data_IF_181378976381
#
_entry.id   IF_181378976381
#
_cell.length_a   1.000
_cell.length_b   1.000
_cell.length_c   1.000
_cell.angle_alpha   90.00
_cell.angle_beta   90.00
_cell.angle_gamma   90.00
#
_symmetry.space_group_name_H-M   'P 1'
#
loop_
_entity.id
_entity.type
_entity.pdbx_description
1 polymer ?
#
# COMPACT_ATOMS: atom_id res chain seq x y z
N UNK A 1 65.66 -3.45 44.38
CA UNK A 1 64.42 -2.83 44.97
C UNK A 1 62.82 -3.10 44.78
N UNK A 2 62.11 -3.63 45.01
CA UNK A 2 61.77 -4.34 46.29
C UNK A 2 60.49 -5.23 46.02
N UNK A 3 60.79 -6.36 46.37
CA UNK A 3 59.49 -7.77 46.14
C UNK A 3 59.12 -8.01 47.36
N UNK A 4 57.99 -8.72 46.81
CA UNK A 4 57.07 -9.95 48.14
C UNK A 4 55.77 -8.98 48.72
N UNK A 5 54.85 -9.77 48.66
CA UNK A 5 54.16 -11.17 49.40
C UNK A 5 53.39 -11.51 48.85
N UNK A 6 52.73 -12.93 49.00
CA UNK A 6 51.49 -13.46 49.44
C UNK A 6 51.34 -13.99 50.44
N UNK A 7 50.19 -13.84 50.52
CA UNK A 7 49.52 -15.25 51.94
C UNK A 7 48.11 -15.53 51.69
N UNK A 8 47.34 -16.86 50.82
CA UNK A 8 47.70 -18.12 51.52
C UNK A 8 46.28 -18.71 52.35
N UNK A 9 46.12 -19.81 52.50
CA UNK A 9 45.06 -20.56 53.10
C UNK A 9 43.91 -20.68 52.32
N UNK A 10 42.74 -21.21 51.69
CA UNK A 10 42.88 -22.55 52.19
C UNK A 10 41.18 -22.87 53.20
N UNK A 11 40.39 -23.38 52.99
CA UNK A 11 39.85 -24.78 53.37
C UNK A 11 38.81 -24.88 52.53
N UNK A 12 38.19 -26.06 52.27
CA UNK A 12 37.43 -26.51 51.65
C UNK A 12 35.91 -27.21 52.48
N UNK A 13 34.95 -26.95 52.25
CA UNK A 13 33.62 -27.51 53.07
C UNK A 13 32.45 -27.79 51.44
N UNK A 14 32.68 -29.42 51.32
CA UNK A 14 31.66 -30.13 50.96
C UNK A 14 30.14 -29.32 51.10
N UNK A 15 28.97 -29.26 50.82
CA UNK A 15 28.04 -29.77 51.18
C UNK A 15 27.14 -29.56 49.99
N UNK A 16 26.99 -30.94 49.77
CA UNK A 16 25.83 -31.49 48.69
C UNK A 16 24.68 -31.51 49.32
N UNK A 17 23.83 -30.60 48.92
CA UNK A 17 22.39 -31.12 49.23
C UNK A 17 21.60 -30.92 47.35
N UNK A 18 21.47 -31.79 46.93
CA UNK A 18 20.62 -32.17 45.44
C UNK A 18 19.20 -32.28 45.77
N UNK A 19 18.96 -31.35 44.64
CA UNK A 19 17.42 -31.02 44.70
C UNK A 19 17.68 -30.72 43.13
N UNK A 20 16.69 -31.72 42.64
CA UNK A 20 17.09 -31.44 41.09
C UNK A 20 16.17 -30.97 40.24
N UNK A 21 15.88 -30.31 39.18
CA UNK A 21 15.55 -29.77 38.06
C UNK A 21 16.18 -29.34 37.15
N UNK A 22 16.36 -29.59 35.82
CA UNK A 22 17.42 -28.56 34.87
C UNK A 22 16.91 -28.21 33.80
N UNK A 23 16.99 -26.91 34.26
CA UNK A 23 16.71 -25.40 33.59
C UNK A 23 18.04 -25.66 32.43
N UNK A 24 17.80 -26.97 31.51
CA UNK A 24 18.65 -26.82 30.49
C UNK A 24 18.53 -26.20 29.27
N UNK A 25 19.68 -24.97 28.72
CA UNK A 25 18.98 -24.14 27.94
C UNK A 25 18.74 -25.35 26.63
N UNK A 26 17.31 -25.00 26.10
CA UNK A 26 16.91 -25.35 24.63
C UNK A 26 17.08 -24.54 23.81
N UNK A 27 17.96 -23.82 22.98
CA UNK A 27 18.01 -22.72 21.65
C UNK A 27 17.07 -23.11 21.38
N UNK A 28 15.42 -22.07 21.64
CA UNK A 28 14.64 -22.37 20.62
C UNK A 28 15.83 -21.49 19.12
N UNK A 29 15.70 -22.12 18.47
CA UNK A 29 15.73 -21.17 16.99
C UNK A 29 14.77 -20.39 17.00
N UNK A 30 14.31 -19.34 16.93
CA UNK A 30 13.35 -18.37 16.58
C UNK A 30 13.30 -18.96 15.16
N UNK A 31 12.15 -20.24 14.82
CA UNK A 31 11.90 -19.76 13.26
C UNK A 31 10.97 -18.46 13.23
N UNK A 32 11.95 -18.05 11.96
CA UNK A 32 11.20 -16.59 11.31
C UNK A 32 9.73 -16.96 11.11
N UNK A 33 8.86 -16.84 11.79
CA UNK A 33 7.59 -18.11 10.96
C UNK A 33 6.68 -16.20 10.59
N UNK A 34 5.95 -15.94 9.48
CA UNK A 34 5.33 -15.22 9.69
C UNK A 34 4.33 -14.54 11.31
N UNK A 35 3.90 -13.57 11.05
CA UNK A 35 2.84 -13.19 12.09
C UNK A 35 3.78 -13.23 13.31
N UNK A 36 4.48 -12.32 13.61
CA UNK A 36 4.32 -11.47 14.52
C UNK A 36 3.51 -9.84 14.53
N UNK A 37 1.95 -10.59 14.85
CA UNK A 37 0.48 -10.04 14.49
C UNK A 37 0.36 -9.42 16.23
N UNK A 38 1.47 -9.15 16.94
CA UNK A 38 1.38 -7.86 17.88
C UNK A 38 1.02 -6.58 17.54
N UNK A 39 -0.18 -6.56 17.18
CA UNK A 39 -1.75 -5.25 17.23
C UNK A 39 -0.94 -4.09 16.87
N UNK A 40 0.04 -4.01 15.53
CA UNK A 40 -0.13 -2.82 14.85
C UNK A 40 -1.23 -2.21 14.12
N UNK A 41 -2.46 -2.17 14.44
CA UNK A 41 -3.47 -1.22 13.63
C UNK A 41 -3.09 -0.59 13.11
N UNK A 42 -2.69 -0.67 11.84
CA UNK A 42 -2.00 -0.02 10.58
C UNK A 42 -3.64 0.12 9.65
N UNK A 43 -3.91 1.47 9.74
CA UNK A 43 -4.95 1.45 8.87
C UNK A 43 -4.50 1.85 7.44
N UNK A 44 -5.03 1.28 6.55
CA UNK A 44 -4.06 0.77 5.37
C UNK A 44 -4.44 2.34 4.37
N UNK A 45 -3.48 2.13 3.62
CA UNK A 45 -3.62 3.72 2.75
C UNK A 45 -4.76 3.96 2.01
N UNK A 46 -5.71 4.13 2.78
CA UNK A 46 -6.95 4.04 2.26
C UNK A 46 -7.46 4.71 1.19
N UNK A 47 -7.16 5.97 0.51
CA UNK A 47 -7.54 6.79 0.10
C UNK A 47 -7.32 6.82 -1.68
N UNK A 48 -6.32 6.32 -1.93
CA UNK A 48 -5.79 5.91 -3.34
C UNK A 48 -4.97 4.84 -3.04
N UNK A 49 -5.69 3.60 -2.76
CA UNK A 49 -4.92 2.44 -2.63
C UNK A 49 -4.67 1.78 -3.52
N UNK A 50 -5.57 1.48 -4.89
CA UNK A 50 -5.10 1.11 -6.18
C UNK A 50 -4.21 1.64 -6.60
N UNK A 51 -3.90 3.19 -6.51
CA UNK A 51 -2.79 3.73 -7.24
C UNK A 51 -1.76 2.99 -6.12
N UNK A 52 -1.13 3.60 -5.70
CA UNK A 52 -0.48 2.84 -4.51
C UNK A 52 0.20 1.71 -4.18
N UNK A 53 -0.85 1.10 -4.68
CA UNK A 53 -0.47 -0.57 -4.58
C UNK A 53 -0.40 -1.29 -5.86
N UNK A 54 -0.70 -0.85 -6.85
CA UNK A 54 -0.49 -1.29 -8.48
C UNK A 54 1.28 -0.38 -8.46
N UNK A 55 1.65 0.60 -8.57
CA UNK A 55 2.61 1.07 -8.34
C UNK A 55 3.56 0.76 -7.68
N UNK A 56 3.32 0.30 -6.65
CA UNK A 56 4.41 -0.34 -5.68
C UNK A 56 5.19 -1.86 -5.88
N UNK A 57 3.51 -2.13 -6.30
CA UNK A 57 4.20 -4.29 -6.90
C UNK A 57 4.22 -4.13 -8.62
N UNK A 58 4.69 -3.35 -8.75
CA UNK A 58 5.19 -3.17 -10.33
C UNK A 58 6.68 -3.87 -10.72
N UNK A 59 7.77 -4.41 -9.33
CA UNK A 59 8.79 -4.41 -9.78
C UNK A 59 9.28 -5.71 -10.27
N UNK A 60 8.11 -6.72 -9.38
CA UNK A 60 8.54 -7.78 -9.21
C UNK A 60 6.98 -8.88 -9.55
N UNK A 61 7.24 -9.62 -10.69
CA UNK A 61 6.86 -11.31 -10.82
C UNK A 61 8.19 -11.99 -10.01
N UNK A 62 8.99 -11.44 -9.44
CA UNK A 62 9.73 -12.80 -8.19
C UNK A 62 8.72 -12.52 -6.90
N UNK A 63 8.37 -13.60 -6.73
CA UNK A 63 7.53 -14.49 -5.89
C UNK A 63 8.01 -14.44 -4.63
N UNK A 64 8.79 -13.70 -4.07
CA UNK A 64 9.92 -12.96 -3.12
C UNK A 64 9.55 -11.67 -2.79
N UNK A 65 8.37 -11.25 -2.20
CA UNK A 65 8.34 -10.22 -1.31
C UNK A 65 8.34 -8.62 -1.88
N UNK A 66 6.99 -7.89 -1.71
CA UNK A 66 6.80 -6.57 -1.93
C UNK A 66 7.47 -5.98 -0.76
N UNK A 67 8.98 -5.82 -1.08
CA UNK A 67 9.04 -4.74 0.40
C UNK A 67 8.72 -3.43 0.12
N UNK A 68 8.22 -2.89 -0.63
CA UNK A 68 7.67 -1.62 -0.81
C UNK A 68 6.35 -1.22 -0.60
N UNK A 69 5.31 -2.08 -0.71
CA UNK A 69 4.41 -2.25 -0.38
C UNK A 69 4.43 -2.69 0.87
N UNK A 70 4.87 -4.05 1.69
CA UNK A 70 4.55 -4.08 3.06
C UNK A 70 5.42 -3.16 3.52
N UNK A 71 6.28 -2.20 3.41
CA UNK A 71 6.80 -0.83 3.86
C UNK A 71 5.74 0.02 4.14
N UNK A 72 5.04 0.16 3.06
CA UNK A 72 3.98 1.11 3.07
C UNK A 72 2.83 0.69 3.93
N UNK A 73 2.50 -0.17 4.07
CA UNK A 73 0.92 -0.43 4.67
C UNK A 73 1.51 -1.04 5.82
N UNK A 74 2.99 -0.29 6.24
CA UNK A 74 2.99 -0.50 7.79
C UNK A 74 3.27 1.04 8.25
N UNK A 75 3.04 2.22 7.76
CA UNK A 75 3.49 3.54 8.05
C UNK A 75 2.54 4.08 8.42
N UNK A 76 2.27 5.07 9.35
CA UNK A 76 1.17 5.78 10.17
C UNK A 76 0.87 6.52 9.64
N UNK A 77 -0.35 6.04 8.70
CA UNK A 77 -1.50 7.12 7.88
C UNK A 77 -1.96 8.29 8.39
N UNK A 78 -1.70 8.44 9.50
CA UNK A 78 -1.69 10.08 10.29
C UNK A 78 -0.64 10.69 10.20
N UNK A 79 0.88 10.11 9.96
CA UNK A 79 2.02 10.70 9.67
C UNK A 79 3.22 9.83 8.50
N UNK A 80 2.33 9.95 7.25
CA UNK A 80 2.96 9.95 6.05
C UNK A 80 4.06 10.35 6.17
N UNK A 81 5.29 9.87 5.70
CA UNK A 81 6.43 10.30 5.40
C UNK A 81 6.39 11.35 3.80
N UNK A 82 6.36 12.23 3.30
CA UNK A 82 6.26 12.56 2.24
C UNK A 82 7.49 12.21 1.40
N UNK A 83 6.92 11.84 0.04
CA UNK A 83 8.15 11.82 -1.22
C UNK A 83 8.65 10.05 -0.50
N UNK A 84 8.88 9.77 0.28
CA UNK A 84 9.49 8.13 0.85
C UNK A 84 9.71 7.47 -0.41
N UNK A 85 8.73 6.87 -1.05
CA UNK A 85 8.49 6.20 -2.36
C UNK A 85 8.15 7.01 -3.61
N UNK A 86 8.56 8.22 -3.55
CA UNK A 86 8.31 8.95 -5.03
C UNK A 86 9.19 8.23 -5.83
N UNK A 87 10.65 8.01 -5.86
CA UNK A 87 11.48 7.84 -6.69
C UNK A 87 11.01 6.21 -6.88
N UNK A 88 10.50 5.57 -6.37
CA UNK A 88 9.79 3.79 -6.71
C UNK A 88 8.37 4.39 -7.77
N UNK A 89 7.14 5.35 -7.24
CA UNK A 89 6.59 5.44 -8.22
C UNK A 89 6.96 6.04 -9.59
N UNK A 90 8.04 7.43 -9.68
CA UNK A 90 8.36 7.64 -10.80
C UNK A 90 8.86 6.48 -11.62
N UNK A 91 10.24 5.66 -10.79
CA UNK A 91 10.46 4.40 -12.03
C UNK A 91 9.25 3.61 -12.93
N UNK A 92 8.06 3.25 -11.92
CA UNK A 92 6.97 2.56 -12.48
C UNK A 92 6.06 3.06 -12.91
N UNK A 93 6.28 4.33 -12.69
CA UNK A 93 4.55 5.19 -13.51
C UNK A 93 5.43 5.09 -15.34
N UNK A 94 6.53 5.38 -15.27
CA UNK A 94 7.21 5.91 -16.59
C UNK A 94 7.06 3.82 -17.31
N UNK A 95 6.91 3.25 -16.56
CA UNK A 95 6.92 2.06 -17.30
C UNK A 95 5.39 1.94 -17.73
N UNK A 96 4.36 2.34 -16.64
CA UNK A 96 3.27 2.06 -16.73
C UNK A 96 3.08 2.93 -17.96
N UNK A 97 3.13 4.42 -18.13
CA UNK A 97 3.11 5.06 -19.48
C UNK A 97 3.44 5.04 -20.80
N UNK A 98 4.31 3.94 -20.43
CA UNK A 98 5.45 3.53 -21.90
C UNK A 98 4.70 2.54 -22.15
N UNK A 99 3.52 1.57 -21.63
CA UNK A 99 3.42 0.24 -21.62
C UNK A 99 2.57 -0.12 -23.17
N UNK A 100 1.90 0.70 -23.42
CA UNK A 100 1.55 1.00 -25.03
C UNK A 100 2.50 0.83 -25.99
N UNK A 101 3.75 1.18 -25.75
CA UNK A 101 4.53 2.38 -26.58
C UNK A 101 4.42 3.63 -26.87
N UNK A 102 3.29 4.69 -26.47
CA UNK A 102 3.02 5.95 -26.26
C UNK A 102 4.02 6.64 -24.70
N UNK A 103 3.65 7.90 -24.75
CA UNK A 103 3.49 8.81 -23.53
C UNK A 103 2.52 10.00 -23.96
N UNK A 104 1.72 9.38 -22.76
CA UNK A 104 0.24 10.12 -22.86
C UNK A 104 0.00 10.74 -21.98
N UNK A 105 0.86 10.63 -20.55
CA UNK A 105 1.26 12.08 -19.60
C UNK A 105 2.17 12.97 -20.39
N UNK A 106 1.58 14.19 -20.18
CA UNK A 106 3.02 15.51 -19.79
C UNK A 106 3.72 15.38 -18.65
N UNK A 107 4.67 16.22 -19.31
CA UNK A 107 5.63 16.34 -18.08
C UNK A 107 4.91 16.98 -16.87
N UNK A 108 3.99 17.85 -16.98
CA UNK A 108 3.63 18.74 -15.96
C UNK A 108 2.36 18.10 -15.10
N UNK A 109 1.65 16.95 -15.96
CA UNK A 109 0.68 16.15 -15.51
C UNK A 109 1.78 15.19 -14.33
N UNK A 110 2.81 14.33 -14.92
CA UNK A 110 3.37 12.91 -14.17
C UNK A 110 3.64 14.02 -12.96
N UNK A 111 4.29 14.84 -12.75
CA UNK A 111 5.25 15.96 -11.91
C UNK A 111 3.90 16.04 -10.62
N UNK A 112 2.75 16.67 -10.86
CA UNK A 112 1.58 17.02 -10.43
C UNK A 112 1.22 15.72 -9.73
N UNK A 113 0.62 14.63 -10.54
CA UNK A 113 0.35 13.11 -10.06
C UNK A 113 0.99 12.48 -9.30
N UNK A 114 2.27 12.78 -9.52
CA UNK A 114 3.27 11.88 -8.67
C UNK A 114 3.91 12.46 -7.17
N UNK A 115 3.74 13.82 -7.44
CA UNK A 115 3.73 14.57 -5.91
C UNK A 115 2.48 14.09 -5.20
N UNK A 116 1.21 14.24 -5.83
CA UNK A 116 0.23 13.99 -5.68
C UNK A 116 -0.13 12.28 -4.96
N UNK A 117 0.32 11.25 -5.25
CA UNK A 117 0.33 9.98 -4.89
C UNK A 117 1.60 9.96 -3.78
N UNK A 118 2.54 10.23 -4.02
CA UNK A 118 3.74 10.27 -3.13
C UNK A 118 3.39 11.50 -1.66
N UNK A 119 2.41 12.45 -1.52
CA UNK A 119 2.90 13.21 -0.71
C UNK A 119 1.18 13.11 -0.02
N UNK A 120 -0.26 13.18 -1.19
CA UNK A 120 -1.03 13.08 -0.04
C UNK A 120 -1.89 12.08 -0.73
N UNK A 121 -1.41 10.89 0.53
CA UNK A 121 -2.84 9.88 0.21
C UNK A 121 -4.20 10.27 1.11
N UNK A 122 -4.89 10.93 0.21
CA UNK A 122 -6.54 11.53 0.54
C UNK A 122 -6.83 11.33 -0.80
N UNK A 123 -8.00 11.13 -0.74
CA UNK A 123 -8.94 11.13 -1.82
C UNK A 123 -9.61 12.80 -2.10
N UNK A 124 -10.17 13.40 -3.15
CA UNK A 124 -10.62 14.48 -3.17
C UNK A 124 -12.38 14.45 -3.15
N UNK A 125 -13.30 14.77 -2.37
CA UNK A 125 -14.55 14.47 -2.83
C UNK A 125 -15.02 15.98 -2.33
N UNK A 126 -16.13 15.90 -4.04
CA UNK A 126 -16.81 17.12 -4.19
C UNK A 126 -18.22 17.14 -3.51
N UNK A 127 -18.73 17.11 -2.39
CA UNK A 127 -19.95 17.58 -1.56
C UNK A 127 -20.74 18.13 -2.33
N UNK A 128 -20.82 18.86 -3.44
CA UNK A 128 -21.62 19.70 -4.03
C UNK A 128 -22.06 19.02 -5.24
N UNK A 129 -21.43 17.98 -5.90
CA UNK A 129 -21.70 16.87 -6.86
C UNK A 129 -22.80 15.76 -6.38
N UNK A 130 -22.73 14.72 -7.48
CA UNK A 130 -23.81 13.59 -7.19
C UNK A 130 -22.41 12.40 -6.95
N UNK A 131 -22.73 11.66 -5.74
CA UNK A 131 -21.70 10.73 -5.37
C UNK A 131 -23.05 9.60 -6.02
N UNK A 132 -22.61 8.98 -7.54
CA UNK A 132 -23.84 8.28 -8.03
C UNK A 132 -23.33 6.50 -7.85
N UNK A 133 -23.89 6.06 -7.19
CA UNK A 133 -23.51 4.28 -7.35
C UNK A 133 -23.72 3.53 -8.40
N UNK A 134 -22.62 3.07 -8.48
CA UNK A 134 -22.24 2.87 -10.01
C UNK A 134 -21.11 2.72 -9.92
N UNK A 135 -20.65 2.31 -11.38
CA UNK A 135 -19.60 2.49 -12.00
C UNK A 135 -18.72 3.64 -12.59
N UNK A 136 -17.40 4.16 -12.09
CA UNK A 136 -16.49 5.32 -13.13
C UNK A 136 -16.89 6.73 -11.72
N UNK A 137 -16.81 6.54 -11.05
CA UNK A 137 -16.87 7.98 -10.40
C UNK A 137 -15.26 7.74 -9.81
N UNK A 138 -14.82 7.29 -9.34
CA UNK A 138 -13.31 7.13 -8.82
C UNK A 138 -12.15 8.17 -9.37
N UNK A 139 -11.59 8.38 -8.95
CA UNK A 139 -10.69 9.98 -9.21
C UNK A 139 -11.07 11.10 -10.02
N UNK A 140 -12.62 10.96 -9.96
CA UNK A 140 -12.80 12.07 -11.35
C UNK A 140 -13.06 13.78 -11.02
N UNK A 141 -12.54 14.02 -9.62
CA UNK A 141 -11.85 15.43 -9.40
C UNK A 141 -11.03 15.35 -9.63
N UNK A 142 -9.92 14.63 -9.13
CA UNK A 142 -8.40 14.27 -9.89
C UNK A 142 -8.00 14.28 -11.12
N UNK A 143 -8.83 13.59 -12.05
CA UNK A 143 -8.91 13.69 -13.64
C UNK A 143 -9.53 15.22 -14.01
N UNK A 144 -10.24 16.22 -13.42
CA UNK A 144 -10.65 17.34 -13.99
C UNK A 144 -9.39 17.96 -13.64
N UNK A 145 -8.66 17.88 -12.48
CA UNK A 145 -7.43 19.08 -12.16
C UNK A 145 -6.61 18.92 -13.62
N UNK A 146 -6.26 17.13 -13.61
CA UNK A 146 -5.27 16.95 -14.76
C UNK A 146 -5.49 17.33 -15.72
N UNK A 147 -6.66 17.55 -16.46
CA UNK A 147 -7.06 17.76 -18.05
C UNK A 147 -7.67 19.16 -17.88
N UNK A 148 -7.28 20.39 -16.91
CA UNK A 148 -8.50 21.49 -16.50
C UNK A 148 -9.85 21.48 -17.13
N UNK A 149 -10.42 20.07 -17.11
CA UNK A 149 -12.16 19.92 -17.44
C UNK A 149 -12.92 19.72 -16.10
N UNK A 150 -14.08 20.27 -16.35
CA UNK A 150 -15.11 19.90 -15.19
C UNK A 150 -15.01 18.71 -15.01
N UNK A 151 -15.13 18.21 -13.71
CA UNK A 151 -15.42 16.81 -13.38
C UNK A 151 -16.59 16.93 -13.17
N UNK A 152 -17.50 15.52 -13.17
CA UNK A 152 -19.04 15.27 -12.95
C UNK A 152 -19.65 14.50 -11.97
N UNK A 153 -18.42 13.70 -11.43
CA UNK A 153 -19.17 13.28 -9.82
C UNK A 153 -18.60 13.60 -8.84
N UNK A 154 -19.05 12.75 -7.66
CA UNK A 154 -18.21 13.47 -6.72
C UNK A 154 -16.72 13.17 -6.63
N UNK A 155 -16.24 12.30 -7.36
CA UNK A 155 -14.64 12.22 -7.16
C UNK A 155 -14.31 10.27 -5.83
N UNK A 156 -15.30 10.05 -5.57
CA UNK A 156 -15.44 8.63 -4.89
C UNK A 156 -15.41 7.11 -5.39
N UNK A 157 -14.77 7.06 -4.55
CA UNK A 157 -14.59 5.34 -4.49
C UNK A 157 -16.22 4.22 -4.54
N UNK A 158 -16.86 4.27 -5.00
CA UNK A 158 -18.11 3.53 -4.48
C UNK A 158 -18.10 2.08 -4.70
N UNK A 159 -19.53 1.39 -3.87
CA UNK A 159 -18.63 -0.07 -3.65
C UNK A 159 -18.92 -0.88 -4.98
N UNK A 160 -19.49 -0.54 -5.82
CA UNK A 160 -19.31 -1.19 -7.51
C UNK A 160 -18.55 -0.61 -8.41
N UNK A 161 -17.82 0.38 -7.53
CA UNK A 161 -16.93 0.63 -8.73
C UNK A 161 -16.32 -0.01 -9.37
N UNK A 162 -15.18 0.40 -10.65
CA UNK A 162 -14.40 -0.47 -11.23
C UNK A 162 -12.96 0.67 -11.26
N UNK A 163 -12.95 0.74 -10.06
CA UNK A 163 -11.41 1.22 -9.65
C UNK A 163 -10.84 0.61 -10.33
N UNK A 164 -10.01 -0.53 -10.63
CA UNK A 164 -8.56 -0.83 -11.16
C UNK A 164 -9.16 -0.16 -12.44
N UNK A 165 -9.95 -0.69 -13.48
CA UNK A 165 -9.66 -0.29 -14.69
C UNK A 165 -9.78 1.03 -14.68
N UNK A 166 -9.97 2.10 -13.96
CA UNK A 166 -10.11 3.49 -13.84
C UNK A 166 -8.30 3.85 -13.73
N UNK A 167 -7.71 2.79 -12.47
CA UNK A 167 -6.31 2.95 -12.07
C UNK A 167 -5.09 2.75 -13.17
N UNK A 168 -5.86 1.24 -14.30
CA UNK A 168 -4.65 0.94 -15.21
C UNK A 168 -5.19 1.73 -16.41
N UNK A 169 -6.05 2.36 -16.65
CA UNK A 169 -6.59 2.97 -18.00
C UNK A 169 -5.84 5.00 -17.95
N UNK A 170 -5.55 5.58 -16.56
CA UNK A 170 -4.83 6.44 -16.04
C UNK A 170 -3.41 6.54 -16.88
N UNK A 171 -2.70 5.22 -15.80
CA UNK A 171 -1.67 4.77 -15.90
C UNK A 171 -0.95 4.59 -17.08
N UNK A 172 -1.83 3.85 -17.84
CA UNK A 172 -1.15 3.43 -19.31
C UNK A 172 -1.97 4.45 -20.37
N UNK A 173 -2.80 4.76 -20.81
CA UNK A 173 -3.70 5.92 -21.55
C UNK A 173 -3.54 7.24 -20.97
N UNK A 174 -3.35 7.61 -19.88
CA UNK A 174 -3.56 9.50 -19.40
C UNK A 174 -4.74 9.47 -18.87
N UNK A 175 -4.76 10.56 -18.19
CA UNK A 175 -5.94 11.45 -17.73
C UNK A 175 -6.87 11.71 -18.76
N UNK A 176 -6.57 11.66 -19.93
CA UNK A 176 -7.39 12.54 -21.26
C UNK A 176 -8.55 11.03 -21.46
N UNK A 177 -7.62 10.45 -21.69
CA UNK A 177 -8.56 9.02 -21.58
C UNK A 177 -9.36 8.61 -20.29
N UNK A 178 -10.86 8.53 -21.25
CA UNK A 178 -12.44 8.23 -20.18
C UNK A 178 -12.02 6.60 -19.95
N UNK A 179 -12.67 6.41 -18.81
CA UNK A 179 -12.74 4.76 -18.51
C UNK A 179 -13.40 3.57 -19.35
N UNK A 180 -14.83 4.21 -19.73
CA UNK A 180 -15.72 4.12 -20.37
C UNK A 180 -15.16 4.32 -22.16
N UNK A 181 -14.09 4.55 -22.46
CA UNK A 181 -14.22 4.59 -23.92
C UNK A 181 -13.43 3.31 -24.47
N UNK A 182 -13.40 3.10 -25.80
CA UNK A 182 -12.53 1.89 -26.40
C UNK A 182 -11.43 1.72 -26.24
N UNK A 183 -10.56 2.68 -25.98
CA UNK A 183 -9.36 3.18 -25.69
C UNK A 183 -8.97 2.36 -24.54
N UNK A 184 -9.96 2.39 -23.45
CA UNK A 184 -9.76 2.36 -21.97
C UNK A 184 -9.07 0.99 -21.99
N UNK A 185 -8.34 0.70 -20.58
CA UNK A 185 -7.45 -0.72 -20.36
C UNK A 185 -8.59 -1.26 -19.38
N UNK A 186 -8.45 -2.62 -19.38
CA UNK A 186 -9.01 -3.46 -19.11
C UNK A 186 -8.28 -4.34 -18.06
N UNK A 187 -8.44 -5.04 -16.58
CA UNK A 187 -7.93 -6.08 -16.41
C UNK A 187 -8.67 -7.09 -16.65
N UNK A 188 -9.77 -7.44 -17.04
CA UNK A 188 -10.83 -8.63 -17.73
C UNK A 188 -11.83 -9.28 -16.53
N UNK A 189 -12.11 -8.06 -15.53
CA UNK A 189 -13.03 -8.28 -14.02
C UNK A 189 -13.56 -6.93 -13.83
N UNK A 190 -14.97 -7.14 -14.85
CA UNK A 190 -15.71 -5.50 -14.73
C UNK A 190 -16.16 -5.24 -13.34
N UNK A 191 -16.31 -6.38 -12.70
CA UNK A 191 -17.61 -6.57 -11.78
C UNK A 191 -17.49 -7.67 -10.80
N UNK A 192 -18.25 -7.49 -9.35
CA UNK A 192 -18.44 -8.86 -8.64
C UNK A 192 -19.66 -9.39 -8.83
N UNK A 193 -19.19 -10.79 -9.19
CA UNK A 193 -20.63 -11.57 -9.32
C UNK A 193 -22.19 -11.15 -8.75
N UNK A 194 -21.94 -10.70 -7.29
CA UNK A 194 -23.39 -10.00 -7.14
C UNK A 194 -23.38 -8.40 -6.28
N UNK A 195 -23.69 -7.51 -7.04
CA UNK A 195 -23.45 -6.21 -6.48
C UNK A 195 -23.66 -5.81 -5.12
N UNK A 196 -23.29 -5.27 -4.49
CA UNK A 196 -23.20 -4.38 -3.33
C UNK A 196 -24.50 -3.70 -3.50
N UNK A 197 -25.48 -3.77 -2.81
CA UNK A 197 -26.64 -2.67 -2.34
C UNK A 197 -26.62 -1.22 -2.29
N UNK A 198 -27.39 -0.21 -3.17
CA UNK A 198 -27.22 0.94 -2.92
C UNK A 198 -27.73 1.52 -1.37
N UNK A 199 -27.94 0.89 -0.32
CA UNK A 199 -28.14 1.32 0.65
C UNK A 199 -27.79 0.58 1.81
N UNK A 200 -26.99 1.55 2.69
CA UNK A 200 -26.33 1.48 3.85
C UNK A 200 -27.03 0.10 4.70
N UNK A 201 -25.88 -1.26 5.13
CA UNK A 201 -24.64 -1.06 5.14
C UNK A 201 -23.70 -1.14 3.40
N UNK A 202 -24.65 -1.48 2.63
CA UNK A 202 -24.13 -1.36 1.38
C UNK A 202 -23.00 -2.83 1.37
N UNK A 203 -24.10 -3.87 1.49
CA UNK A 203 -23.69 -5.56 1.33
C UNK A 203 -24.42 -6.15 0.34
N UNK A 204 -23.33 -7.07 -0.03
CA UNK A 204 -24.20 -8.40 -1.00
C UNK A 204 -24.44 -9.38 -0.25
N UNK A 205 -25.25 -10.13 -0.72
CA UNK A 205 -25.89 -11.44 -0.26
C UNK A 205 -24.34 -12.23 -0.59
N UNK A 206 -24.27 -13.50 -0.30
CA UNK A 206 -23.19 -14.25 -0.06
C UNK A 206 -23.56 -15.36 -1.34
N UNK A 207 -22.46 -15.50 -2.09
CA UNK A 207 -22.38 -16.17 -3.37
C UNK A 207 -22.96 -17.21 -3.41
#
# INVERSE_FOLDING_TARGET
MKAFKFGAAALCVMAMAVVLGPVGCAGAEAEEGEEDLTRVIGVDHAAMVEVSTVMLTADTFTLIRDENLDNFNREDPFKIEPDRYRFVFEQHFAHFDGYDRKADWSPAQSKYWLARVSSGNFQILDASKPCVFGTHTYLDVERGMLTGKPHQTCGGRMPNDDALDAVMTWLVRGPATAVDSEDAVSDGVSQATKLATDTFPYLAEPN
#
